data_IF_275402850985
#
_entry.id   IF_275402850985
#
_cell.length_a   1.000
_cell.length_b   1.000
_cell.length_c   1.000
_cell.angle_alpha   90.00
_cell.angle_beta   90.00
_cell.angle_gamma   90.00
#
_symmetry.space_group_name_H-M   'P 1'
#
loop_
_entity.id
_entity.type
_entity.pdbx_description
1 polymer ?
#
# COMPACT_ATOMS: atom_id res chain seq x y z
N UNK A 1 -8.77 -1.69 -16.72
CA UNK A 1 -7.32 -1.81 -17.58
C UNK A 1 -7.24 -1.16 -18.93
N UNK A 2 -8.75 -1.67 -19.21
CA UNK A 2 -8.94 -0.41 -20.88
C UNK A 2 -8.68 1.26 -20.68
N UNK A 3 -9.00 1.68 -19.86
CA UNK A 3 -8.56 3.25 -19.39
C UNK A 3 -7.21 3.51 -19.22
N UNK A 4 -6.30 2.42 -18.26
CA UNK A 4 -5.03 2.20 -18.28
C UNK A 4 -4.02 2.63 -19.86
N UNK A 5 -4.45 1.66 -20.57
CA UNK A 5 -4.22 1.67 -21.63
C UNK A 5 -4.10 2.74 -22.67
N UNK A 6 -5.66 3.13 -22.69
CA UNK A 6 -5.67 4.64 -23.66
C UNK A 6 -4.52 5.58 -23.68
N UNK A 7 -3.62 6.39 -22.71
CA UNK A 7 -2.42 6.92 -22.91
C UNK A 7 -1.94 6.50 -24.07
N UNK A 8 -1.49 4.98 -23.45
CA UNK A 8 -0.39 4.78 -24.89
C UNK A 8 -0.69 4.08 -26.72
N UNK A 9 -1.84 4.00 -26.57
CA UNK A 9 -2.60 4.31 -28.35
C UNK A 9 -1.85 5.29 -29.29
N UNK A 10 -1.11 6.18 -28.91
CA UNK A 10 -0.55 7.05 -29.37
C UNK A 10 1.00 6.54 -30.09
N UNK A 11 1.42 5.57 -28.61
CA UNK A 11 2.98 4.98 -28.98
C UNK A 11 2.70 3.36 -29.51
N UNK A 12 1.98 2.86 -29.24
CA UNK A 12 1.27 1.08 -29.36
C UNK A 12 -0.29 1.32 -29.67
N UNK A 13 -0.12 1.41 -31.16
CA UNK A 13 -2.00 1.26 -31.45
C UNK A 13 -2.66 -0.06 -31.53
N UNK A 14 -2.00 -0.89 -31.52
CA UNK A 14 -2.04 -2.23 -31.05
C UNK A 14 -3.08 -2.93 -29.96
N UNK A 15 -2.73 -1.23 -28.98
CA UNK A 15 -3.42 -1.52 -27.77
C UNK A 15 -4.71 -1.23 -27.65
N UNK A 16 -5.54 -0.79 -29.26
CA UNK A 16 -6.61 -0.27 -29.69
C UNK A 16 -7.72 -1.65 -29.28
N UNK A 17 -7.01 -2.66 -29.36
CA UNK A 17 -7.97 -4.39 -29.68
C UNK A 17 -7.96 -4.48 -28.56
N UNK A 18 -6.79 -4.41 -27.61
CA UNK A 18 -7.14 -5.45 -26.18
C UNK A 18 -8.23 -4.03 -25.31
N UNK A 19 -8.13 -3.04 -25.83
CA UNK A 19 -9.08 -2.06 -24.94
C UNK A 19 -10.16 -2.20 -25.47
N UNK A 20 -10.90 -2.62 -26.91
CA UNK A 20 -11.90 -2.98 -27.20
C UNK A 20 -12.44 -4.16 -26.50
N UNK A 21 -11.91 -5.00 -26.70
CA UNK A 21 -11.58 -6.32 -25.63
C UNK A 21 -12.44 -6.29 -24.26
N UNK A 22 -11.19 -5.45 -23.74
CA UNK A 22 -11.59 -5.17 -22.35
C UNK A 22 -12.92 -4.84 -21.57
N UNK A 23 -13.20 -3.50 -22.75
CA UNK A 23 -14.75 -3.12 -22.75
C UNK A 23 -15.68 -4.06 -22.77
N UNK A 24 -15.95 -4.57 -23.62
CA UNK A 24 -16.66 -5.70 -24.13
C UNK A 24 -16.95 -7.02 -22.96
N UNK A 25 -15.19 -7.23 -22.52
CA UNK A 25 -16.17 -8.17 -21.38
C UNK A 25 -16.36 -7.47 -20.00
N UNK A 26 -16.29 -6.27 -19.84
CA UNK A 26 -16.37 -5.72 -18.99
C UNK A 26 -17.92 -5.16 -18.82
N UNK A 27 -18.45 -5.13 -20.11
CA UNK A 27 -20.02 -4.71 -20.59
C UNK A 27 -20.95 -5.90 -19.95
N UNK A 28 -20.44 -7.16 -20.05
CA UNK A 28 -21.12 -8.57 -19.48
C UNK A 28 -21.04 -8.45 -18.42
N UNK A 29 -20.53 -7.72 -16.84
CA UNK A 29 -21.32 -8.10 -16.17
C UNK A 29 -22.26 -7.74 -15.67
N UNK A 30 -23.19 -8.88 -14.66
CA UNK A 30 -24.52 -8.53 -13.98
C UNK A 30 -24.16 -7.22 -13.25
N UNK A 31 -22.98 -7.29 -12.52
CA UNK A 31 -23.37 -6.04 -11.27
C UNK A 31 -21.66 -5.39 -11.58
N UNK A 32 -21.89 -3.91 -10.93
CA UNK A 32 -20.38 -3.47 -10.79
C UNK A 32 -20.47 -3.01 -9.42
N UNK A 33 -19.32 -3.93 -9.30
CA UNK A 33 -18.63 -3.11 -7.25
C UNK A 33 -17.61 -2.41 -7.86
N UNK A 34 -17.12 -1.05 -7.03
CA UNK A 34 -16.03 -0.37 -6.85
C UNK A 34 -15.71 0.18 -6.06
N UNK A 35 -14.55 0.11 -5.82
CA UNK A 35 -13.59 0.00 -4.22
C UNK A 35 -12.80 1.68 -4.45
N UNK A 36 -13.09 1.96 -3.04
CA UNK A 36 -12.00 3.53 -3.42
C UNK A 36 -10.49 3.27 -3.05
N UNK A 37 -9.57 3.52 -3.68
CA UNK A 37 -9.81 5.26 -4.57
C UNK A 37 -10.08 4.77 -5.99
N UNK A 38 -11.53 5.75 -6.36
CA UNK A 38 -11.53 5.40 -7.67
C UNK A 38 -11.23 5.82 -8.33
N UNK A 39 -10.57 5.59 -9.95
CA UNK A 39 -9.97 6.72 -10.98
C UNK A 39 -11.05 6.96 -12.09
N UNK A 40 -12.27 6.02 -12.20
CA UNK A 40 -12.96 6.77 -13.14
C UNK A 40 -14.37 6.55 -12.49
N UNK A 41 -14.64 7.75 -12.29
CA UNK A 41 -16.05 7.36 -11.15
C UNK A 41 -17.53 6.93 -12.59
N UNK A 42 -18.11 5.93 -11.88
CA UNK A 42 -19.21 5.03 -12.84
C UNK A 42 -20.66 4.82 -12.02
N UNK A 43 -21.71 4.41 -12.79
CA UNK A 43 -22.87 4.03 -11.86
C UNK A 43 -22.55 2.66 -11.69
N UNK A 44 -22.64 2.35 -10.15
CA UNK A 44 -22.28 0.85 -9.72
C UNK A 44 -23.56 0.21 -8.81
N UNK A 45 -23.27 -0.57 -8.66
CA UNK A 45 -24.40 -1.59 -7.63
C UNK A 45 -24.28 -1.37 -6.26
N UNK A 46 -22.47 -1.49 -5.82
CA UNK A 46 -22.04 -1.17 -4.62
C UNK A 46 -20.67 -0.16 -4.70
N UNK A 47 -21.15 0.70 -3.87
CA UNK A 47 -20.06 1.50 -3.73
C UNK A 47 -19.18 1.21 -2.23
N UNK A 48 -17.47 0.62 -2.10
CA UNK A 48 -17.25 0.38 -0.93
C UNK A 48 -15.48 1.29 -1.06
N UNK A 49 -15.45 1.42 0.61
CA UNK A 49 -14.24 1.64 0.99
C UNK A 49 -13.07 0.65 0.41
N UNK A 50 -11.69 1.16 0.21
CA UNK A 50 -10.69 0.36 0.61
C UNK A 50 -10.72 -1.00 0.71
N UNK A 51 -10.65 -2.06 -0.22
CA UNK A 51 -10.24 -3.47 -0.29
C UNK A 51 -9.30 -3.87 0.00
N UNK A 52 -8.67 -4.01 1.42
CA UNK A 52 -7.28 -4.99 2.02
C UNK A 52 -7.43 -6.28 2.09
N UNK A 53 -6.20 -6.56 1.75
CA UNK A 53 -6.18 -8.36 2.06
C UNK A 53 -5.90 -8.97 3.70
N UNK A 54 -6.17 -7.49 4.45
CA UNK A 54 -5.97 -7.69 5.02
C UNK A 54 -6.59 -8.04 6.49
N UNK A 55 -8.29 -8.53 6.17
CA UNK A 55 -9.30 -9.11 6.95
C UNK A 55 -8.74 -10.17 7.30
N UNK A 56 -7.64 -10.86 7.02
CA UNK A 56 -7.08 -12.71 7.90
C UNK A 56 -6.06 -11.98 8.67
N UNK A 57 -5.47 -10.53 8.51
CA UNK A 57 -4.35 -10.45 9.12
C UNK A 57 -4.00 -9.73 10.52
N UNK A 58 -5.21 -9.04 10.44
CA UNK A 58 -5.18 -8.22 12.13
C UNK A 58 -5.62 -9.30 12.86
N UNK A 59 -5.11 -10.77 13.16
CA UNK A 59 -5.47 -11.68 14.04
C UNK A 59 -4.30 -11.70 14.64
N UNK A 60 -3.00 -11.22 14.52
CA UNK A 60 -1.98 -10.89 15.39
C UNK A 60 -1.83 -9.97 15.76
N UNK A 61 -1.18 -9.74 17.24
CA UNK A 61 -1.22 -8.60 18.13
C UNK A 61 -0.35 -7.69 17.38
N UNK A 62 -0.03 -6.56 17.48
CA UNK A 62 0.79 -5.90 17.00
C UNK A 62 2.48 -6.28 17.67
N UNK A 63 2.32 -6.78 18.98
CA UNK A 63 3.53 -6.94 19.80
C UNK A 63 3.86 -8.11 19.59
N UNK A 64 3.20 -9.58 19.21
CA UNK A 64 3.67 -10.46 18.77
C UNK A 64 4.53 -10.72 17.42
N UNK A 65 3.90 -9.68 16.33
CA UNK A 65 4.56 -9.61 15.10
C UNK A 65 6.07 -8.77 15.53
N UNK A 66 5.86 -7.48 16.31
CA UNK A 66 7.07 -6.92 17.19
C UNK A 66 8.11 -7.98 17.85
N UNK A 67 7.86 -9.39 18.43
CA UNK A 67 8.83 -9.72 19.07
C UNK A 67 9.33 -10.90 17.89
N UNK A 68 8.45 -11.19 16.94
CA UNK A 68 8.94 -12.31 16.05
C UNK A 68 9.97 -11.44 15.00
N UNK A 69 10.20 -10.59 14.87
CA UNK A 69 10.68 -9.27 14.19
C UNK A 69 12.07 -9.01 14.80
N UNK A 70 12.16 -9.37 16.27
CA UNK A 70 13.09 -8.40 16.91
C UNK A 70 13.18 -7.00 17.52
N UNK A 71 11.63 -6.31 17.36
CA UNK A 71 11.67 -5.22 17.05
C UNK A 71 10.96 -5.08 18.93
N UNK A 72 11.69 -4.09 19.39
CA UNK A 72 11.28 -3.80 20.91
C UNK A 72 9.96 -2.81 20.61
N UNK A 73 9.35 -2.82 21.95
CA UNK A 73 8.11 -1.92 21.72
C UNK A 73 7.99 -0.15 21.95
N UNK A 74 9.19 -0.06 22.12
CA UNK A 74 9.68 1.57 22.36
C UNK A 74 10.37 2.29 20.97
N UNK A 75 10.88 1.02 20.07
CA UNK A 75 11.70 1.38 18.98
C UNK A 75 10.30 1.76 17.77
N UNK A 76 10.50 2.87 17.01
CA UNK A 76 9.78 3.15 16.01
C UNK A 76 10.47 2.91 14.97
N UNK A 77 8.90 2.03 14.12
CA UNK A 77 9.36 1.08 13.06
C UNK A 77 8.95 1.57 12.03
N UNK A 78 9.30 1.48 11.21
CA UNK A 78 9.26 2.09 9.68
C UNK A 78 8.94 1.19 8.50
N UNK A 79 8.13 0.67 8.24
CA UNK A 79 8.17 -0.23 7.09
C UNK A 79 8.31 0.27 5.26
N UNK A 80 9.25 0.03 5.08
CA UNK A 80 9.61 0.51 3.33
C UNK A 80 9.44 -0.54 2.72
N UNK A 81 8.31 -0.07 1.89
CA UNK A 81 7.36 -1.09 0.42
C UNK A 81 7.84 -0.39 -0.62
N UNK A 82 8.06 -0.99 -1.47
CA UNK A 82 8.41 0.09 -3.21
C UNK A 82 7.78 -1.33 -4.47
N UNK A 83 6.52 -2.03 -3.84
CA UNK A 83 5.88 -2.72 -4.39
C UNK A 83 6.80 -3.91 -5.35
N UNK A 84 6.51 -5.00 -5.81
CA UNK A 84 7.13 -6.39 -6.39
C UNK A 84 7.80 -5.61 -7.73
N UNK A 85 9.21 -4.63 -7.70
CA UNK A 85 9.34 -3.91 -8.82
C UNK A 85 10.58 -4.39 -8.45
N UNK A 86 11.12 -5.53 -8.93
CA UNK A 86 12.54 -5.62 -8.38
C UNK A 86 13.56 -4.81 -8.97
N UNK A 87 14.95 -4.61 -8.33
CA UNK A 87 15.76 -3.47 -8.24
C UNK A 87 16.00 -1.96 -8.32
N UNK A 88 14.47 -1.75 -7.48
CA UNK A 88 14.18 -0.86 -6.91
C UNK A 88 15.39 -0.23 -5.61
N UNK A 89 16.05 1.08 -6.32
CA UNK A 89 17.23 1.31 -5.06
C UNK A 89 16.86 1.96 -3.48
N UNK A 90 17.45 1.60 -2.38
CA UNK A 90 16.93 2.16 -1.09
C UNK A 90 18.28 2.82 -1.06
N UNK A 91 17.88 3.82 -0.04
CA UNK A 91 19.16 4.92 0.60
C UNK A 91 19.23 4.24 1.82
N UNK A 92 19.98 2.77 1.83
CA UNK A 92 20.22 2.28 2.83
C UNK A 92 21.28 2.84 3.70
N UNK A 93 22.42 3.93 3.31
CA UNK A 93 23.37 4.41 4.24
C UNK A 93 22.48 5.61 4.93
N UNK A 94 21.32 6.45 4.09
CA UNK A 94 20.75 7.43 4.87
C UNK A 94 19.76 6.91 6.25
N UNK A 95 19.30 5.59 5.64
CA UNK A 95 18.47 5.25 6.46
C UNK A 95 19.11 4.57 7.84
N UNK A 96 20.52 3.81 7.78
CA UNK A 96 21.01 3.81 8.73
C UNK A 96 21.88 4.76 9.10
N UNK A 97 21.71 5.92 9.22
CA UNK A 97 22.05 7.07 9.96
C UNK A 97 20.89 7.60 10.52
N UNK A 98 19.38 7.24 10.55
CA UNK A 98 18.44 7.52 11.36
C UNK A 98 18.03 6.29 12.24
N UNK A 99 18.81 6.69 13.52
CA UNK A 99 19.09 5.72 14.66
C UNK A 99 18.12 5.68 15.33
N UNK A 100 17.19 6.66 15.50
CA UNK A 100 15.77 6.89 16.53
C UNK A 100 14.77 5.39 15.80
N UNK A 101 15.16 5.32 14.12
CA UNK A 101 14.11 4.83 13.50
C UNK A 101 14.52 3.19 13.26
N UNK A 102 14.08 2.24 13.47
CA UNK A 102 13.65 1.09 12.60
C UNK A 102 13.25 0.62 11.56
N UNK A 103 14.17 0.18 10.03
CA UNK A 103 13.45 -0.23 9.21
C UNK A 103 13.29 -1.60 9.15
N UNK A 104 12.04 -1.99 8.90
CA UNK A 104 11.65 -3.13 7.90
C UNK A 104 11.47 -3.05 6.40
N UNK A 105 12.69 -4.07 5.75
CA UNK A 105 12.57 -4.26 4.32
C UNK A 105 12.35 -5.33 3.76
N UNK A 106 10.70 -5.86 3.39
CA UNK A 106 10.57 -7.20 3.02
C UNK A 106 10.82 -7.38 1.35
N UNK A 107 10.99 -8.42 1.58
CA UNK A 107 12.05 -8.85 0.66
C UNK A 107 13.55 -8.21 -0.11
N UNK A 108 14.28 -8.26 0.55
CA UNK A 108 15.52 -7.95 0.88
C UNK A 108 16.55 -8.54 1.66
N UNK A 109 15.77 -9.67 2.26
CA UNK A 109 16.29 -10.44 3.21
C UNK A 109 17.42 -11.72 2.53
N UNK A 110 16.93 -11.75 1.38
CA UNK A 110 17.61 -13.54 0.66
C UNK A 110 16.71 -14.52 1.13
N UNK A 111 17.16 -15.45 1.53
CA UNK A 111 16.22 -16.68 2.34
C UNK A 111 16.45 -16.76 3.76
N UNK A 112 16.93 -15.99 4.17
CA UNK A 112 16.56 -15.88 5.87
C UNK A 112 16.69 -14.29 5.95
N UNK A 113 16.11 -14.04 7.33
CA UNK A 113 15.95 -12.30 7.93
C UNK A 113 17.71 -12.18 8.56
N UNK A 114 17.72 -10.56 7.83
CA UNK A 114 18.98 -10.32 8.66
C UNK A 114 19.14 -9.03 9.13
N UNK A 115 19.66 -8.92 10.10
CA UNK A 115 19.35 -7.49 10.77
C UNK A 115 20.89 -6.72 10.99
N UNK A 116 20.91 -5.48 10.41
CA UNK A 116 22.24 -4.66 10.50
C UNK A 116 21.54 -3.69 11.08
N UNK A 117 22.52 -3.13 12.08
CA UNK A 117 21.92 -1.79 13.10
C UNK A 117 20.32 -1.35 13.21
N UNK A 118 20.32 -0.45 12.54
CA UNK A 118 18.31 -0.66 12.68
C UNK A 118 17.84 -0.87 11.58
N UNK A 119 18.23 -1.51 10.60
CA UNK A 119 17.71 -2.38 9.18
C UNK A 119 17.37 -3.65 9.31
N UNK A 120 16.28 -4.12 8.96
CA UNK A 120 15.62 -5.33 9.12
C UNK A 120 15.22 -5.72 7.94
N UNK A 121 15.85 -6.48 7.03
CA UNK A 121 15.84 -6.96 5.97
C UNK A 121 15.33 -8.88 5.80
N UNK A 122 13.96 -8.61 5.32
CA UNK A 122 13.13 -9.81 5.52
C UNK A 122 13.10 -10.44 4.31
N UNK A 123 13.22 -11.85 4.42
CA UNK A 123 13.07 -12.87 3.07
C UNK A 123 11.82 -12.46 2.47
N UNK A 124 12.15 -12.84 0.78
CA UNK A 124 10.76 -12.69 0.14
C UNK A 124 9.17 -13.71 0.53
N UNK A 125 9.76 -14.53 1.17
CA UNK A 125 8.60 -15.84 1.58
C UNK A 125 8.61 -15.43 3.08
N UNK A 126 9.05 -14.69 3.97
CA UNK A 126 8.57 -14.31 4.89
C UNK A 126 7.48 -14.53 6.01
N UNK A 127 7.23 -15.90 6.54
CA UNK A 127 6.19 -16.04 7.36
C UNK A 127 5.34 -14.95 8.32
N UNK A 128 5.73 -13.70 8.17
CA UNK A 128 4.63 -12.67 8.48
C UNK A 128 4.05 -12.09 7.78
N UNK A 129 2.54 -12.21 7.18
CA UNK A 129 2.15 -11.30 6.05
C UNK A 129 2.27 -9.74 6.22
N UNK A 130 2.37 -9.36 5.03
CA UNK A 130 2.57 -7.78 4.35
C UNK A 130 1.71 -6.82 5.16
N UNK A 131 0.56 -7.18 5.01
CA UNK A 131 -0.20 -6.66 6.22
C UNK A 131 -0.14 -6.52 7.61
N UNK A 132 -0.05 -7.92 8.22
CA UNK A 132 0.81 -7.53 10.19
C UNK A 132 1.92 -7.06 10.18
N UNK A 133 3.14 -7.21 8.68
CA UNK A 133 4.22 -6.30 8.64
C UNK A 133 3.54 -4.50 9.43
N UNK A 134 2.62 -4.52 8.17
CA UNK A 134 2.27 -2.55 7.95
C UNK A 134 1.52 -2.54 9.92
N UNK A 135 0.72 -3.37 10.36
CA UNK A 135 0.09 -3.44 11.71
C UNK A 135 1.03 -3.15 12.77
N UNK A 136 2.05 -3.80 12.82
CA UNK A 136 3.59 -3.61 13.32
C UNK A 136 4.22 -2.66 13.40
N UNK A 137 4.22 -2.09 12.29
CA UNK A 137 5.04 -0.46 12.38
C UNK A 137 4.56 0.54 12.53
N UNK A 138 4.95 1.73 12.76
CA UNK A 138 4.58 3.00 13.03
C UNK A 138 4.40 4.08 12.13
N UNK A 139 4.90 3.55 10.90
CA UNK A 139 4.76 4.06 9.82
C UNK A 139 5.03 3.44 8.27
N UNK A 140 4.26 3.65 7.00
CA UNK A 140 4.77 3.62 5.83
C UNK A 140 5.61 3.99 5.03
N UNK A 141 6.62 3.89 4.02
CA UNK A 141 7.32 4.58 3.38
C UNK A 141 6.88 3.62 2.36
N UNK A 142 6.31 4.10 1.15
CA UNK A 142 6.25 3.30 -0.34
C UNK A 142 5.65 4.00 -1.48
N UNK A 143 5.66 3.42 -2.81
CA UNK A 143 5.27 3.67 -3.90
C UNK A 143 3.56 3.40 -3.56
N UNK A 144 3.11 4.66 -4.42
CA UNK A 144 1.31 4.56 -4.31
C UNK A 144 1.14 3.42 -5.17
N UNK A 145 0.15 2.41 -4.96
CA UNK A 145 -0.05 1.20 -5.51
C UNK A 145 -1.52 0.84 -4.67
N UNK A 146 -2.67 -0.03 -5.22
CA UNK A 146 -3.52 -0.10 -4.57
C UNK A 146 -4.04 -0.61 -3.10
N UNK A 147 -2.93 -1.85 -3.52
CA UNK A 147 -2.86 -2.56 -2.52
C UNK A 147 -2.23 -2.15 -1.21
N UNK A 148 -1.41 -1.62 -1.23
CA UNK A 148 -0.36 -0.81 -0.12
C UNK A 148 -1.43 0.07 0.15
N UNK A 149 -2.03 0.91 -0.43
CA UNK A 149 -2.66 2.11 -0.33
C UNK A 149 -3.82 1.01 1.16
N UNK A 150 -4.81 0.26 0.35
CA UNK A 150 -5.44 -0.32 0.61
C UNK A 150 -5.06 -0.89 2.62
N UNK A 151 -4.39 -1.43 2.23
CA UNK A 151 -3.55 -2.12 3.77
C UNK A 151 -3.00 -0.99 4.55
N UNK A 152 -2.37 0.15 4.02
CA UNK A 152 -2.60 0.89 4.95
C UNK A 152 -3.26 1.82 5.43
N UNK A 153 -4.58 2.05 4.87
CA UNK A 153 -5.92 2.63 5.19
C UNK A 153 -6.52 1.90 5.98
N UNK A 154 -6.46 0.41 5.71
CA UNK A 154 -7.36 -0.72 6.75
C UNK A 154 -6.58 -0.41 8.21
N UNK A 155 -4.87 -0.22 8.21
CA UNK A 155 -4.32 -0.44 9.39
C UNK A 155 -4.34 1.44 10.37
N UNK A 156 -4.70 2.09 9.19
CA UNK A 156 -5.18 3.56 10.16
C UNK A 156 -3.29 4.14 10.39
N UNK A 157 -2.79 3.89 9.90
CA UNK A 157 -0.95 4.48 10.11
C UNK A 157 -0.71 5.28 9.35
N UNK A 158 0.73 6.22 9.43
CA UNK A 158 0.75 7.10 8.68
C UNK A 158 1.66 6.70 7.19
N UNK A 159 1.51 7.31 6.34
CA UNK A 159 2.22 7.01 5.08
C UNK A 159 2.61 8.24 4.42
N UNK A 160 4.34 8.13 4.35
CA UNK A 160 4.90 8.39 3.06
C UNK A 160 4.76 8.10 1.95
N UNK A 161 4.23 8.23 0.83
CA UNK A 161 3.78 8.06 -0.45
C UNK A 161 4.52 8.44 -1.53
N UNK A 162 5.08 7.58 -2.35
CA UNK A 162 5.80 7.82 -3.37
C UNK A 162 5.21 7.98 -4.86
N UNK A 163 4.42 9.04 -5.30
CA UNK A 163 3.45 8.63 -6.50
C UNK A 163 4.90 8.96 -8.06
N UNK A 164 3.93 8.05 -8.99
CA UNK A 164 4.77 8.04 -10.29
C UNK A 164 3.72 8.82 -11.27
N UNK A 165 4.30 9.93 -11.63
CA UNK A 165 3.72 10.65 -12.43
C UNK A 165 3.19 10.18 -13.92
N UNK A 166 3.88 9.61 -14.59
CA UNK A 166 3.96 9.01 -15.51
C UNK A 166 2.58 7.83 -15.77
N UNK A 167 2.48 7.40 -14.62
CA UNK A 167 1.03 6.21 -14.12
C UNK A 167 0.08 6.72 -13.86
N UNK A 168 -0.90 6.75 -14.73
CA UNK A 168 -2.24 7.27 -15.12
C UNK A 168 -3.14 7.24 -13.75
N UNK A 169 -2.82 6.48 -12.74
CA UNK A 169 -3.82 5.49 -11.71
C UNK A 169 -2.84 6.63 -10.78
N UNK A 170 -1.95 6.86 -10.41
CA UNK A 170 -0.96 7.30 -8.97
C UNK A 170 -1.71 8.50 -8.98
N UNK A 171 -2.42 9.72 -9.80
CA UNK A 171 -3.04 10.99 -9.08
C UNK A 171 -3.90 10.58 -8.53
N UNK A 172 -4.98 9.85 -9.15
CA UNK A 172 -6.47 9.59 -8.07
C UNK A 172 -6.25 9.02 -6.99
N UNK A 173 -5.10 7.87 -6.56
CA UNK A 173 -4.61 7.49 -5.81
C UNK A 173 -4.27 8.69 -4.66
N UNK A 174 -3.22 9.15 -5.07
CA UNK A 174 -2.71 10.28 -4.02
C UNK A 174 -3.54 11.53 -3.59
N UNK A 175 -4.69 11.77 -4.33
CA UNK A 175 -6.03 12.83 -4.16
C UNK A 175 -6.88 11.78 -3.11
N UNK A 176 -6.57 10.58 -3.15
CA UNK A 176 -7.53 10.14 -1.59
C UNK A 176 -6.67 9.98 -0.53
N UNK A 177 -5.52 9.65 -0.89
CA UNK A 177 -4.43 9.21 0.12
C UNK A 177 -4.35 10.93 1.06
N UNK A 178 -4.14 11.81 0.47
CA UNK A 178 -4.56 13.15 0.80
C UNK A 178 -5.28 13.72 1.54
N UNK A 179 -6.94 13.03 0.79
CA UNK A 179 -8.08 13.32 1.56
C UNK A 179 -8.40 12.86 2.52
N UNK A 180 -8.15 11.17 2.83
CA UNK A 180 -8.19 10.14 3.75
C UNK A 180 -7.72 9.39 4.64
N UNK A 181 -6.37 9.36 4.32
CA UNK A 181 -5.21 9.27 5.57
C UNK A 181 -4.28 10.45 6.06
N UNK A 182 -3.90 9.89 7.08
CA UNK A 182 -2.43 10.27 7.66
C UNK A 182 -1.23 10.36 6.55
N UNK A 183 -0.60 11.47 5.81
CA UNK A 183 0.14 11.38 4.81
C UNK A 183 0.92 12.16 4.81
N UNK A 184 2.15 12.18 4.36
CA UNK A 184 3.33 13.14 3.60
C UNK A 184 3.75 12.54 2.24
N UNK A 185 3.76 13.41 1.08
CA UNK A 185 4.39 13.14 -0.08
C UNK A 185 5.25 13.17 -0.27
N UNK A 186 6.30 11.97 -1.00
CA UNK A 186 7.40 11.99 -1.31
C UNK A 186 7.93 12.48 -2.73
N UNK A 187 8.58 12.61 -2.87
CA UNK A 187 9.43 12.19 -4.49
C UNK A 187 10.62 11.06 -3.93
N UNK A 188 10.54 10.80 -5.42
CA UNK A 188 11.48 9.57 -5.30
C UNK A 188 12.93 10.34 -5.32
N UNK A 189 13.28 11.23 -5.69
CA UNK A 189 14.54 12.15 -5.44
C UNK A 189 14.91 12.47 -4.24
N UNK A 190 13.89 13.03 -3.43
CA UNK A 190 14.24 13.37 -2.24
C UNK A 190 14.23 12.16 -1.31
N UNK A 191 13.54 10.98 -1.53
CA UNK A 191 13.74 9.82 -0.73
C UNK A 191 15.29 9.01 -0.70
N UNK A 192 15.84 9.03 -2.04
CA UNK A 192 17.14 8.71 -2.55
C UNK A 192 18.24 9.63 -1.78
N UNK A 193 18.09 11.04 -1.93
CA UNK A 193 18.93 12.18 -1.75
C UNK A 193 19.15 12.41 -0.63
N UNK A 194 17.76 13.20 -0.09
CA UNK A 194 17.48 13.84 1.25
C UNK A 194 18.35 13.36 2.53
N UNK A 195 18.47 13.97 3.57
CA UNK A 195 18.28 13.29 5.17
C UNK A 195 16.58 13.01 5.29
N UNK A 196 16.46 12.07 5.76
CA UNK A 196 14.83 11.54 6.43
C UNK A 196 14.59 12.09 7.39
N UNK A 197 15.57 12.19 8.39
CA UNK A 197 15.33 12.16 9.87
C UNK A 197 14.09 13.19 9.96
N UNK A 198 14.40 14.29 10.06
CA UNK A 198 12.56 15.19 9.97
C UNK A 198 11.70 15.08 9.38
N UNK A 199 11.61 14.48 8.22
CA UNK A 199 10.22 13.89 7.60
C UNK A 199 9.74 12.42 8.68
N UNK A 200 10.75 11.55 8.97
CA UNK A 200 10.16 10.52 9.70
C UNK A 200 9.57 10.93 11.24
N UNK A 201 10.60 11.92 11.31
CA UNK A 201 9.72 12.92 12.64
C UNK A 201 8.36 13.39 12.32
N UNK A 202 7.97 13.72 11.55
CA UNK A 202 6.60 14.61 11.34
C UNK A 202 5.55 13.26 10.83
N UNK A 203 6.20 12.42 9.93
CA UNK A 203 5.49 11.24 9.84
C UNK A 203 4.99 10.74 11.07
N UNK A 204 5.64 10.41 12.10
CA UNK A 204 5.34 9.46 12.71
C UNK A 204 4.67 10.41 13.86
N UNK A 205 4.44 11.65 13.95
CA UNK A 205 3.80 12.50 14.47
C UNK A 205 2.29 12.72 14.54
N UNK A 206 2.07 12.38 12.85
CA UNK A 206 0.57 11.98 12.36
C UNK A 206 -0.21 11.28 13.22
N UNK A 207 -1.55 11.68 13.42
CA UNK A 207 -2.36 10.91 13.98
C UNK A 207 -2.75 9.93 13.06
N UNK A 208 -2.83 8.66 13.91
CA UNK A 208 -3.32 7.48 13.67
C UNK A 208 -4.96 7.53 13.12
N UNK A 209 -5.30 7.08 12.06
CA UNK A 209 -6.48 7.22 11.71
C UNK A 209 -7.27 6.00 12.21
N UNK A 210 -9.06 6.52 12.84
CA UNK A 210 -9.41 5.37 13.42
C UNK A 210 -10.09 4.35 12.21
N UNK A 211 -9.99 3.15 12.81
CA UNK A 211 -9.71 1.95 12.21
C UNK A 211 -11.42 1.96 11.91
N UNK A 212 -12.37 2.05 10.90
CA UNK A 212 -13.68 2.05 10.47
C UNK A 212 -14.27 0.82 10.71
N UNK A 213 -15.49 0.65 11.33
CA UNK A 213 -16.33 -0.51 11.65
C UNK A 213 -16.70 -1.90 10.32
N UNK A 214 -16.55 -1.23 9.61
CA UNK A 214 -16.39 -2.41 8.14
C UNK A 214 -15.59 -1.80 7.76
N UNK A 215 -15.05 -3.07 6.98
CA UNK A 215 -14.24 -2.78 5.99
C UNK A 215 -14.93 -2.96 4.54
N UNK A 216 -13.60 -2.42 3.58
CA UNK A 216 -14.78 -2.36 1.95
C UNK A 216 -14.74 -4.12 1.79
N UNK A 217 -14.19 -4.91 2.29
CA UNK A 217 -13.83 -6.72 2.11
C UNK A 217 -15.47 -7.28 2.38
N UNK A 218 -15.70 -6.76 3.73
CA UNK A 218 -16.65 -7.16 4.51
C UNK A 218 -18.47 -6.53 3.83
N UNK A 219 -18.09 -5.63 3.47
CA UNK A 219 -19.69 -4.87 2.52
C UNK A 219 -19.59 -5.50 1.10
N UNK A 220 -18.35 -6.16 0.53
CA UNK A 220 -18.24 -6.58 -0.40
C UNK A 220 -19.20 -8.07 -0.47
N UNK A 221 -18.36 -8.66 0.91
CA UNK A 221 -18.74 -10.13 0.96
C UNK A 221 -20.34 -10.14 1.37
N UNK A 222 -20.75 -9.22 1.99
CA UNK A 222 -22.23 -9.39 2.38
C UNK A 222 -23.37 -9.43 1.48
N UNK A 223 -22.82 -8.14 0.24
CA UNK A 223 -23.51 -7.61 -1.31
C UNK A 223 -23.33 -9.16 -1.65
N UNK A 224 -22.30 -9.89 -1.76
CA UNK A 224 -22.13 -10.89 -2.62
C UNK A 224 -23.33 -12.40 -1.78
N UNK A 225 -23.25 -12.21 -0.60
CA UNK A 225 -24.21 -13.13 -0.08
C UNK A 225 -25.24 -13.17 -0.16
N UNK A 226 -25.54 -12.19 -0.43
CA UNK A 226 -27.45 -11.60 -0.54
C UNK A 226 -27.83 -11.56 -1.76
N UNK A 227 -27.00 -11.73 -2.93
CA UNK A 227 -27.02 -12.64 -4.07
C UNK A 227 -27.44 -13.83 -4.42
N UNK A 228 -26.58 -14.47 -3.47
CA UNK A 228 -26.50 -15.71 -3.82
C UNK A 228 -27.62 -16.62 -2.27
N UNK A 229 -28.65 -15.77 -2.02
CA UNK A 229 -29.28 -16.14 -1.44
C UNK A 229 -31.12 -16.50 -1.88
N UNK A 230 -31.15 -16.14 -2.98
CA UNK A 230 -31.93 -16.80 -4.08
C UNK A 230 -31.89 -17.93 -4.65
#
# INVERSE_FOLDING_TARGET
>A
WDWIYQPYLASHPEFAEIISYLRELYSQADFHIQAEPVCVPGKVDLAAPPIARATRACRQERTAVRQQLGLREEQQAILVTMGGIAGTELPLAKMRSCENFCFVLPGQGGKEMKVDGNLFFLPSDCAVRHPDLIAACDAVIGKVGYSTLAEVYQAGIPFAYISREWFRESRPLADFIDREMPSLPLTEEAFLQQDLSDMLTRLCQLPRRERGKESGASMVAAFLQGLLSF
#
